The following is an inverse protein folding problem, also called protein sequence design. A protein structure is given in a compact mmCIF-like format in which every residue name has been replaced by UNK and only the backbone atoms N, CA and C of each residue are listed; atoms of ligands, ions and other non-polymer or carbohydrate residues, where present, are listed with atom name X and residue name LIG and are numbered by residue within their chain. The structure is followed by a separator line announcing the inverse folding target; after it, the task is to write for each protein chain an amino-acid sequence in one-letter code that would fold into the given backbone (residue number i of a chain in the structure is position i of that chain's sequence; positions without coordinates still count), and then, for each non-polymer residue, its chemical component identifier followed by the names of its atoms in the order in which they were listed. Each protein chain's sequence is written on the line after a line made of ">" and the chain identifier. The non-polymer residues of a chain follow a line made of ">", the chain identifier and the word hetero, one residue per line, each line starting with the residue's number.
data_IF_515674778501
#
_entry.id   IF_515674778501
#
_cell.length_a   1.000
_cell.length_b   1.000
_cell.length_c   1.000
_cell.angle_alpha   90.00
_cell.angle_beta   90.00
_cell.angle_gamma   90.00
#
_symmetry.space_group_name_H-M   'P 1'
#
loop_
_entity.id
_entity.type
_entity.pdbx_description
1 polymer ?
#
# COMPACT_ATOMS: atom_id res chain seq x y z
N UNK A 1 13.71 -36.25 15.59
CA UNK A 1 13.99 -35.24 14.10
C UNK A 1 14.76 -35.50 13.02
N UNK A 2 14.43 -36.25 12.03
CA UNK A 2 15.23 -36.69 10.93
C UNK A 2 15.65 -35.75 9.95
N UNK A 3 16.76 -35.19 10.05
CA UNK A 3 16.77 -34.35 9.02
C UNK A 3 16.57 -34.06 7.97
N UNK A 4 16.80 -34.93 7.37
CA UNK A 4 16.34 -35.32 5.76
C UNK A 4 14.76 -34.60 5.69
N UNK A 5 13.95 -34.78 6.39
CA UNK A 5 12.55 -34.70 5.62
C UNK A 5 12.72 -32.87 5.94
N UNK A 6 13.86 -32.22 6.72
CA UNK A 6 13.05 -30.87 6.66
C UNK A 6 14.05 -30.08 5.92
N UNK A 7 15.26 -30.68 4.96
CA UNK A 7 16.37 -30.13 3.91
C UNK A 7 15.10 -31.17 2.64
N UNK A 8 14.42 -30.63 2.08
CA UNK A 8 13.67 -30.43 0.69
C UNK A 8 14.03 -29.49 -0.13
N UNK A 9 14.98 -29.87 -0.91
CA UNK A 9 15.69 -28.56 -2.08
C UNK A 9 14.58 -28.38 -2.36
N UNK A 10 12.88 -28.89 -2.89
CA UNK A 10 12.31 -27.70 -3.56
C UNK A 10 11.55 -27.21 -2.39
N UNK A 11 11.04 -27.69 -1.28
CA UNK A 11 10.86 -26.71 -0.49
C UNK A 11 11.24 -25.25 0.03
N UNK A 12 12.87 -25.62 -0.03
CA UNK A 12 13.83 -24.31 0.38
C UNK A 12 13.73 -23.66 -0.72
N UNK A 13 14.04 -24.17 -1.88
CA UNK A 13 13.67 -23.31 -3.46
C UNK A 13 12.26 -22.22 -3.62
N UNK A 14 11.46 -23.15 -3.46
CA UNK A 14 10.13 -22.06 -3.06
C UNK A 14 10.08 -21.26 -2.02
N UNK A 15 10.33 -21.48 -0.84
CA UNK A 15 10.75 -21.07 0.24
C UNK A 15 11.28 -19.83 -0.14
N UNK A 16 12.65 -19.90 -0.36
CA UNK A 16 13.61 -18.88 -0.97
C UNK A 16 12.70 -17.92 -1.61
N UNK A 17 12.61 -18.86 -3.00
CA UNK A 17 11.73 -17.55 -4.14
C UNK A 17 11.06 -16.41 -3.68
N UNK A 18 9.22 -17.03 -2.43
CA UNK A 18 9.02 -16.25 -2.21
C UNK A 18 9.35 -15.42 -1.65
N UNK A 19 10.32 -15.44 -0.41
CA UNK A 19 10.87 -14.38 0.43
C UNK A 19 11.86 -13.58 -0.20
N UNK A 20 12.33 -13.69 -1.12
CA UNK A 20 13.37 -12.98 -2.41
C UNK A 20 12.27 -11.75 -2.95
N UNK A 21 10.89 -12.53 -3.48
CA UNK A 21 9.91 -11.53 -3.95
C UNK A 21 9.55 -10.73 -3.18
N UNK A 22 9.23 -11.03 -1.87
CA UNK A 22 8.69 -10.36 -0.92
C UNK A 22 9.92 -9.31 -0.19
N UNK A 23 10.94 -9.75 -0.08
CA UNK A 23 12.35 -9.08 0.13
C UNK A 23 12.22 -7.38 -1.05
N UNK A 24 12.51 -8.00 -2.36
CA UNK A 24 12.40 -6.62 -3.04
C UNK A 24 11.07 -6.16 -3.52
N UNK A 25 10.24 -6.31 -3.14
CA UNK A 25 8.92 -5.45 -2.84
C UNK A 25 9.20 -4.84 -1.96
N UNK A 26 9.60 -5.32 -0.78
CA UNK A 26 9.98 -4.20 0.43
C UNK A 26 10.60 -3.11 0.43
N UNK A 27 12.01 -3.32 -0.49
CA UNK A 27 12.97 -2.56 -0.58
C UNK A 27 12.12 -1.46 -1.60
N UNK A 28 11.73 -1.94 -2.85
CA UNK A 28 10.41 -0.83 -3.00
C UNK A 28 10.10 0.21 -2.32
N UNK A 29 9.15 -0.32 -1.78
CA UNK A 29 8.01 0.68 -0.57
C UNK A 29 9.54 0.81 0.14
N UNK A 30 10.22 0.94 0.83
CA UNK A 30 11.55 1.58 1.59
C UNK A 30 12.33 2.25 0.47
N UNK A 31 12.59 2.29 -0.60
CA UNK A 31 13.56 3.30 -1.56
C UNK A 31 12.10 4.46 -1.71
N UNK A 32 10.83 4.06 -1.88
CA UNK A 32 9.77 5.20 -2.25
C UNK A 32 9.74 5.81 -1.01
N UNK A 33 9.81 5.88 0.10
CA UNK A 33 9.13 6.56 1.25
C UNK A 33 10.29 6.85 1.85
N UNK A 34 11.15 6.57 1.82
CA UNK A 34 12.69 7.32 1.91
C UNK A 34 12.99 8.39 1.18
N UNK A 35 13.07 8.43 -0.32
CA UNK A 35 12.93 9.38 -1.24
C UNK A 35 12.11 10.45 -1.14
N UNK A 36 10.47 10.23 -0.39
CA UNK A 36 9.50 10.96 -0.55
C UNK A 36 10.13 12.22 0.72
N UNK A 37 10.35 11.41 2.06
CA UNK A 37 10.98 12.19 3.13
C UNK A 37 12.27 12.88 2.88
N UNK A 38 12.98 12.47 1.90
CA UNK A 38 14.45 12.93 1.69
C UNK A 38 14.34 14.75 0.04
N UNK A 39 13.18 14.48 -0.45
CA UNK A 39 12.67 15.01 -1.16
C UNK A 39 12.04 16.00 -0.81
N UNK A 40 10.89 16.02 0.33
CA UNK A 40 10.21 16.70 1.27
C UNK A 40 11.07 17.96 1.91
N UNK A 41 12.47 16.81 2.49
CA UNK A 41 13.31 18.07 3.59
C UNK A 41 14.27 18.79 2.29
N UNK A 42 14.47 18.46 1.26
CA UNK A 42 15.56 19.17 0.38
C UNK A 42 14.53 20.30 -0.07
N UNK A 43 13.00 20.41 0.13
CA UNK A 43 12.06 21.66 -0.04
C UNK A 43 11.94 22.75 1.30
N UNK A 44 12.52 22.34 2.58
CA UNK A 44 12.74 22.95 3.88
C UNK A 44 12.18 22.69 4.67
N UNK A 45 12.38 22.71 5.75
CA UNK A 45 12.33 22.29 7.12
C UNK A 45 10.36 22.02 7.35
N UNK A 46 9.91 23.11 6.90
CA UNK A 46 7.98 23.57 7.13
C UNK A 46 7.63 21.90 6.12
N UNK A 47 8.21 22.30 5.10
CA UNK A 47 7.45 21.12 4.07
C UNK A 47 7.77 19.86 4.85
N UNK A 48 9.03 19.36 5.25
CA UNK A 48 9.39 18.31 5.47
C UNK A 48 8.25 17.59 6.82
N UNK A 49 8.17 18.76 7.80
CA UNK A 49 7.40 18.95 8.52
C UNK A 49 5.88 18.26 8.44
N UNK A 50 5.30 19.25 7.43
CA UNK A 50 3.86 19.20 6.76
C UNK A 50 3.82 17.49 6.35
N UNK A 51 4.83 17.35 4.96
CA UNK A 51 4.75 16.10 4.90
C UNK A 51 4.63 14.99 5.90
N UNK A 52 5.44 14.72 6.57
CA UNK A 52 5.57 13.91 7.96
C UNK A 52 4.21 13.57 8.85
N UNK A 53 4.03 14.84 8.90
CA UNK A 53 2.22 14.33 9.67
C UNK A 53 1.25 14.20 9.13
N UNK A 54 1.24 14.95 7.57
CA UNK A 54 0.20 14.20 6.66
C UNK A 54 0.55 12.39 6.48
N UNK A 55 1.61 11.92 6.43
CA UNK A 55 2.35 10.53 6.21
C UNK A 55 1.76 9.75 7.60
N UNK A 56 1.57 10.39 8.72
CA UNK A 56 0.83 9.35 9.59
C UNK A 56 -0.65 9.38 9.70
N UNK A 57 -1.21 10.13 9.01
CA UNK A 57 -2.50 9.65 8.32
C UNK A 57 -2.50 8.79 7.49
N UNK A 58 -1.71 8.36 6.18
CA UNK A 58 -1.66 7.23 5.89
C UNK A 58 -1.26 6.34 6.94
N UNK A 59 0.06 6.40 7.70
CA UNK A 59 0.44 5.28 8.53
C UNK A 59 -0.56 4.80 9.36
N UNK A 60 -1.89 5.58 9.81
CA UNK A 60 -2.89 5.38 10.37
C UNK A 60 -4.30 4.49 9.60
N UNK A 61 -4.09 5.12 8.49
CA UNK A 61 -4.67 4.16 7.50
C UNK A 61 -3.92 2.93 7.30
N UNK A 62 -2.77 2.59 6.97
CA UNK A 62 -2.46 1.19 7.06
C UNK A 62 -2.20 0.26 7.71
N UNK A 63 -2.49 0.45 9.30
CA UNK A 63 -2.27 -0.57 9.98
C UNK A 63 -3.95 -0.92 10.12
N UNK A 64 -4.87 -0.21 9.71
CA UNK A 64 -5.89 -0.70 10.09
C UNK A 64 -6.11 -1.63 8.76
N UNK A 65 -5.83 -1.33 7.29
CA UNK A 65 -5.86 -2.34 6.02
C UNK A 65 -4.98 -3.26 6.26
N UNK A 66 -4.12 -3.38 6.91
CA UNK A 66 -3.33 -4.54 7.11
C UNK A 66 -4.03 -5.47 8.12
N UNK A 67 -4.28 -5.30 8.92
CA UNK A 67 -5.55 -6.17 9.43
C UNK A 67 -6.69 -7.17 8.67
N UNK A 68 -7.57 -6.14 7.75
CA UNK A 68 -7.84 -6.56 6.27
C UNK A 68 -7.17 -7.60 5.52
N UNK A 69 -5.67 -7.08 5.11
CA UNK A 69 -4.84 -8.25 4.69
C UNK A 69 -4.47 -9.46 5.37
N UNK A 70 -4.22 -9.09 6.41
CA UNK A 70 -3.70 -10.29 7.17
C UNK A 70 -4.98 -11.18 6.92
N UNK A 71 -6.34 -10.99 7.27
CA UNK A 71 -7.66 -11.85 6.87
C UNK A 71 -7.66 -12.37 5.56
N UNK A 72 -7.54 -11.80 4.52
CA UNK A 72 -7.32 -12.29 3.01
C UNK A 72 -6.34 -13.23 3.21
N UNK A 73 -5.21 -12.81 3.46
CA UNK A 73 -4.22 -13.63 3.53
C UNK A 73 -4.36 -15.04 3.99
N UNK A 74 -5.04 -15.41 5.29
CA UNK A 74 -5.47 -16.31 5.48
C UNK A 74 -6.55 -17.18 4.85
N UNK A 75 -7.39 -16.56 4.87
CA UNK A 75 -8.89 -16.75 4.13
C UNK A 75 -8.58 -17.66 2.34
N UNK A 76 -7.58 -16.94 1.81
CA UNK A 76 -6.93 -17.08 0.51
C UNK A 76 -6.27 -17.92 0.37
N UNK A 77 -5.92 -18.38 1.11
CA UNK A 77 -4.57 -19.81 1.29
C UNK A 77 -5.66 -20.84 1.68
N UNK A 78 -5.97 -20.53 2.87
CA UNK A 78 -7.33 -21.82 3.33
C UNK A 78 -8.32 -22.27 1.86
N UNK A 79 -8.97 -21.30 1.33
CA UNK A 79 -9.39 -22.13 0.18
C UNK A 79 -9.18 -22.54 -0.68
N UNK A 80 -8.10 -21.28 -1.19
CA UNK A 80 -7.08 -22.27 -2.68
C UNK A 80 -6.41 -23.71 -2.02
N UNK A 81 -5.97 -23.99 -0.82
CA UNK A 81 -5.56 -25.67 -0.46
C UNK A 81 -7.15 -26.24 0.03
N UNK A 82 -8.05 -25.82 -0.16
CA UNK A 82 -9.16 -26.63 -0.16
C UNK A 82 -9.79 -26.80 -1.52
N UNK A 83 -9.28 -25.84 -2.88
CA UNK A 83 -9.76 -25.77 -3.91
C UNK A 83 -11.01 -25.92 -3.78
N UNK A 84 -11.70 -24.17 -3.26
CA UNK A 84 -12.47 -24.25 -3.11
C UNK A 84 -13.01 -22.52 -3.47
N UNK A 85 -13.13 -22.76 -5.65
CA UNK A 85 -13.07 -21.25 -6.36
C UNK A 85 -14.00 -20.24 -5.75
N UNK A 86 -15.24 -20.63 -5.30
CA UNK A 86 -16.56 -20.25 -4.79
C UNK A 86 -16.24 -19.52 -3.84
N UNK A 87 -15.77 -20.05 -2.54
CA UNK A 87 -15.69 -19.37 -1.15
C UNK A 87 -14.08 -18.39 -1.18
N UNK A 88 -13.25 -18.79 -1.76
CA UNK A 88 -12.04 -17.72 -2.66
C UNK A 88 -12.95 -16.19 -2.80
N UNK A 89 -13.69 -16.28 -4.16
CA UNK A 89 -14.49 -15.56 -5.04
C UNK A 89 -15.18 -14.57 -3.85
N UNK A 90 -15.81 -15.36 -2.93
CA UNK A 90 -16.72 -14.78 -2.32
C UNK A 90 -15.59 -13.71 -1.19
N UNK A 91 -15.03 -14.32 -0.46
CA UNK A 91 -13.74 -13.91 0.02
C UNK A 91 -13.32 -12.68 -0.23
N UNK A 92 -13.14 -12.65 -1.51
CA UNK A 92 -12.15 -11.17 -2.30
C UNK A 92 -13.35 -10.14 -2.34
N UNK A 93 -14.64 -10.85 -2.86
CA UNK A 93 -15.55 -9.94 -2.87
C UNK A 93 -15.86 -8.86 -1.66
N UNK A 94 -15.84 -9.72 -0.46
CA UNK A 94 -16.92 -8.96 0.27
C UNK A 94 -15.30 -8.10 1.28
N UNK A 95 -14.12 -8.36 1.46
CA UNK A 95 -12.91 -7.65 1.14
C UNK A 95 -12.60 -6.35 0.85
N UNK A 96 -13.35 -6.69 -0.82
CA UNK A 96 -13.71 -5.26 -1.46
C UNK A 96 -14.71 -4.35 -0.57
N UNK A 97 -15.90 -5.00 -0.80
CA UNK A 97 -16.75 -4.59 0.30
C UNK A 97 -16.62 -3.37 1.63
N UNK A 98 -15.80 -4.46 1.99
CA UNK A 98 -15.32 -3.61 3.30
C UNK A 98 -14.34 -2.63 3.18
N UNK A 99 -13.18 -2.95 1.98
CA UNK A 99 -12.66 -2.03 1.76
C UNK A 99 -12.38 -0.70 1.63
N UNK A 100 -13.77 -0.84 0.93
CA UNK A 100 -14.74 0.68 0.02
C UNK A 100 -15.46 1.53 0.93
N UNK A 101 -15.96 0.42 1.94
CA UNK A 101 -16.76 1.25 3.28
C UNK A 101 -16.05 1.57 4.12
N UNK A 102 -14.94 1.46 4.43
CA UNK A 102 -13.33 1.52 5.53
C UNK A 102 -13.00 2.59 4.95
N UNK A 103 -12.64 2.58 3.10
CA UNK A 103 -11.77 3.46 2.90
C UNK A 103 -12.65 5.18 2.93
N UNK A 104 -13.84 5.01 2.15
CA UNK A 104 -14.97 6.13 2.94
C UNK A 104 -15.10 6.49 4.34
N UNK A 105 -15.52 5.75 5.04
CA UNK A 105 -15.13 5.92 6.25
C UNK A 105 -13.78 6.97 6.87
N UNK A 106 -12.79 6.51 6.38
CA UNK A 106 -11.45 7.03 6.54
C UNK A 106 -11.46 8.35 5.71
N UNK A 107 -12.04 8.43 4.80
CA UNK A 107 -11.93 10.27 3.71
C UNK A 107 -12.55 10.67 4.68
N UNK A 108 -14.12 10.49 5.18
CA UNK A 108 -14.96 11.39 5.74
C UNK A 108 -14.37 11.91 7.22
N UNK A 109 -13.44 10.75 7.95
CA UNK A 109 -13.52 10.71 9.26
C UNK A 109 -11.96 12.11 9.09
N UNK A 110 -11.17 11.93 8.19
CA UNK A 110 -10.08 12.70 7.86
C UNK A 110 -10.63 14.21 7.35
N UNK A 111 -11.51 14.08 6.72
CA UNK A 111 -12.51 15.41 6.13
C UNK A 111 -12.71 16.44 7.43
N UNK A 112 -12.93 15.87 8.29
CA UNK A 112 -14.05 16.10 9.45
C UNK A 112 -13.00 16.48 10.36
N UNK A 113 -12.05 15.21 11.03
CA UNK A 113 -11.48 15.21 12.23
C UNK A 113 -9.97 15.81 11.56
N UNK A 114 -9.45 16.11 10.65
CA UNK A 114 -8.10 15.68 10.26
C UNK A 114 -7.37 16.80 10.77
N UNK A 115 -7.84 17.61 10.74
CA UNK A 115 -6.98 19.05 11.02
C UNK A 115 -6.74 19.25 12.44
N UNK A 116 -8.49 18.88 13.81
CA UNK A 116 -7.87 18.41 15.02
C UNK A 116 -6.81 17.08 15.28
N UNK A 117 -7.11 16.42 14.43
CA UNK A 117 -5.98 15.27 14.71
C UNK A 117 -4.50 15.77 14.48
N UNK A 118 -3.70 15.91 13.06
CA UNK A 118 -2.93 17.28 13.50
C UNK A 118 -2.33 18.25 14.63
N UNK A 119 -3.38 18.29 14.69
CA UNK A 119 -3.05 19.51 15.97
C UNK A 119 -2.84 18.77 17.05
N UNK A 120 -3.58 17.70 17.35
CA UNK A 120 -2.85 16.36 18.41
C UNK A 120 -1.46 16.22 18.37
N UNK A 121 -0.70 16.08 17.35
CA UNK A 121 0.45 15.90 16.57
C UNK A 121 1.80 16.78 16.63
N UNK A 122 1.06 18.38 16.82
CA UNK A 122 2.03 19.26 16.79
C UNK A 122 1.89 20.09 17.24
N UNK A 123 2.38 21.09 18.17
CA UNK A 123 1.94 22.36 18.40
C UNK A 123 2.55 23.90 17.46
N UNK A 124 3.05 23.47 16.75
CA UNK A 124 3.77 24.23 15.69
C UNK A 124 2.52 24.86 14.80
N UNK A 125 2.07 26.28 14.68
CA UNK A 125 0.95 26.73 13.93
C UNK A 125 1.58 27.14 12.69
N UNK A 126 2.83 26.99 11.94
CA UNK A 126 2.94 27.26 11.35
C UNK A 126 2.97 26.27 10.15
N UNK A 127 3.04 24.46 10.90
CA UNK A 127 3.47 23.47 10.40
C UNK A 127 1.34 23.23 9.39
N UNK A 128 1.14 23.48 10.98
CA UNK A 128 -1.04 23.14 11.17
C UNK A 128 -1.12 24.12 9.96
N UNK A 129 -1.13 25.59 9.68
CA UNK A 129 -1.15 26.33 8.19
C UNK A 129 -0.86 26.00 7.08
N UNK A 130 0.41 25.48 7.25
CA UNK A 130 0.53 25.37 5.94
C UNK A 130 0.41 23.73 5.60
N UNK A 131 0.01 22.87 5.89
CA UNK A 131 -0.62 21.61 5.77
C UNK A 131 -1.91 21.72 5.13
N UNK A 132 -2.97 22.67 5.52
CA UNK A 132 -3.41 23.02 4.57
C UNK A 132 -3.86 23.42 3.26
N UNK A 133 -2.68 23.17 2.46
CA UNK A 133 -1.87 23.45 1.15
C UNK A 133 -2.24 21.84 0.45
N UNK A 134 -1.85 21.24 1.17
CA UNK A 134 -1.67 19.39 1.08
C UNK A 134 -2.79 18.51 1.58
N UNK A 135 -3.51 19.10 2.25
CA UNK A 135 -4.38 18.41 3.42
C UNK A 135 -5.04 17.13 2.35
N UNK A 136 -5.77 18.32 0.79
CA UNK A 136 -6.44 17.38 -0.10
C UNK A 136 -5.68 15.79 -0.45
N UNK A 137 -4.37 15.83 -0.74
CA UNK A 137 -3.68 15.10 -0.90
C UNK A 137 -4.00 13.40 0.07
N UNK A 138 -3.85 14.13 1.38
CA UNK A 138 -4.36 13.01 2.91
C UNK A 138 -5.52 12.14 2.43
N UNK A 139 -6.24 12.93 2.17
CA UNK A 139 -7.69 12.82 1.81
C UNK A 139 -8.01 11.64 0.42
N UNK A 140 -7.22 11.95 -0.63
CA UNK A 140 -7.14 10.90 -1.47
C UNK A 140 -6.61 9.21 -1.25
N UNK A 141 -5.45 9.22 0.07
CA UNK A 141 -4.68 8.17 0.55
C UNK A 141 -5.80 6.97 1.11
N UNK A 142 -6.77 7.19 1.22
CA UNK A 142 -7.63 5.67 1.79
C UNK A 142 -8.51 5.34 0.72
N UNK A 143 -8.87 6.01 -0.48
CA UNK A 143 -9.33 5.95 -1.72
C UNK A 143 -8.38 5.05 -2.75
N UNK A 144 -7.14 5.91 -2.82
CA UNK A 144 -6.77 4.87 -4.14
C UNK A 144 -5.43 3.94 -3.40
N UNK A 145 -5.54 3.96 -1.82
CA UNK A 145 -4.59 2.79 -1.15
C UNK A 145 -5.20 1.49 -1.01
N UNK A 146 -6.42 1.52 -0.63
CA UNK A 146 -7.20 0.46 -0.32
C UNK A 146 -7.37 -0.96 -0.92
N UNK A 147 -7.12 -0.40 -2.47
CA UNK A 147 -6.99 -2.62 -3.00
C UNK A 147 -5.90 -2.39 -2.86
N UNK A 148 -4.38 -1.96 -2.79
CA UNK A 148 -3.27 -2.60 -2.99
C UNK A 148 -3.09 -3.18 -1.57
N UNK A 149 -3.68 -3.16 -0.51
CA UNK A 149 -3.21 -3.25 0.54
C UNK A 149 -4.08 -4.72 0.58
N UNK A 150 -5.48 -4.83 0.14
CA UNK A 150 -6.12 -5.81 0.03
C UNK A 150 -5.71 -7.26 -0.77
N UNK A 151 -4.84 -6.76 -1.66
CA UNK A 151 -4.54 -7.26 -2.87
C UNK A 151 -3.44 -8.10 -2.91
N UNK A 152 -2.33 -7.55 -1.46
CA UNK A 152 -1.31 -7.28 -1.14
C UNK A 152 -1.39 -8.97 -0.29
N UNK A 153 -2.46 -9.23 0.62
CA UNK A 153 -2.69 -10.14 1.74
C UNK A 153 -3.35 -11.55 0.51
N UNK A 154 -4.45 -11.23 -0.15
CA UNK A 154 -4.77 -12.52 -1.01
C UNK A 154 -3.54 -12.52 -2.18
N UNK A 155 -2.83 -12.11 -2.46
CA UNK A 155 -1.48 -12.59 -3.40
C UNK A 155 -0.61 -13.27 -2.15
N UNK A 156 -0.13 -13.19 -1.20
CA UNK A 156 0.67 -13.45 0.01
C UNK A 156 -0.06 -15.18 0.08
N UNK A 157 -1.43 -14.82 0.55
CA UNK A 157 -2.12 -16.37 0.68
C UNK A 157 -2.35 -17.50 -0.86
N UNK A 158 -2.36 -16.84 -1.90
CA UNK A 158 -2.46 -17.20 -3.11
C UNK A 158 -0.70 -17.36 -3.97
N UNK A 159 0.30 -17.74 -2.43
CA UNK A 159 1.48 -17.77 -2.94
C UNK A 159 1.99 -16.93 -4.31
N UNK A 160 1.16 -15.80 -4.38
CA UNK A 160 1.82 -15.17 -6.05
C UNK A 160 2.42 -13.92 -5.74
N UNK A 161 3.35 -14.20 -5.03
CA UNK A 161 4.28 -13.24 -4.55
C UNK A 161 5.00 -12.27 -5.63
N UNK A 162 5.14 -13.18 -6.78
CA UNK A 162 6.24 -12.42 -7.85
C UNK A 162 5.45 -11.55 -8.89
N UNK A 163 3.86 -11.39 -8.72
CA UNK A 163 2.84 -10.96 -9.55
C UNK A 163 2.83 -9.52 -8.68
N UNK A 164 2.63 -9.83 -6.94
CA UNK A 164 2.73 -8.95 -5.94
C UNK A 164 4.12 -7.50 -6.51
N UNK A 165 5.13 -8.46 -6.78
CA UNK A 165 6.43 -7.74 -7.06
C UNK A 165 6.65 -7.43 -8.24
N UNK A 166 5.95 -7.68 -9.45
CA UNK A 166 5.68 -6.60 -10.35
C UNK A 166 4.77 -5.35 -10.56
N UNK A 167 3.94 -5.65 -10.03
CA UNK A 167 2.82 -4.44 -9.82
C UNK A 167 3.69 -3.27 -8.70
N UNK A 168 4.58 -4.00 -8.06
CA UNK A 168 5.43 -3.31 -7.08
C UNK A 168 6.30 -2.39 -7.72
N UNK A 169 7.04 -2.89 -8.63
CA UNK A 169 7.86 -1.83 -9.75
C UNK A 169 7.65 -1.18 -10.66
N UNK A 170 6.32 -1.57 -11.17
CA UNK A 170 5.16 -0.83 -11.87
C UNK A 170 4.91 0.97 -11.34
N UNK A 171 4.56 0.74 -10.20
CA UNK A 171 4.09 1.65 -9.23
C UNK A 171 5.42 2.43 -8.71
N UNK A 172 6.06 1.77 -8.65
CA UNK A 172 7.85 2.76 -8.19
C UNK A 172 8.34 3.43 -9.01
N UNK A 173 8.43 2.59 -10.11
CA UNK A 173 9.14 3.34 -11.49
C UNK A 173 8.17 4.61 -11.79
N UNK A 174 6.67 4.34 -11.71
CA UNK A 174 6.16 5.50 -12.59
C UNK A 174 6.15 6.56 -10.88
N UNK A 175 6.34 6.34 -9.79
CA UNK A 175 6.70 6.97 -9.11
C UNK A 175 7.71 8.12 -9.11
N UNK A 176 8.93 7.84 -9.78
CA UNK A 176 9.83 8.42 -10.17
C UNK A 176 9.87 9.39 -11.35
N UNK A 177 8.93 8.28 -12.20
CA UNK A 177 8.78 9.33 -13.21
C UNK A 177 8.14 10.43 -13.04
N UNK A 178 6.95 10.77 -12.56
CA UNK A 178 5.92 11.64 -12.36
C UNK A 178 6.88 12.97 -11.49
N UNK A 179 6.98 12.12 -10.31
CA UNK A 179 8.33 13.68 -9.90
C UNK A 179 9.18 14.21 -10.53
N UNK A 180 10.10 13.08 -11.24
CA UNK A 180 10.87 13.88 -11.88
C UNK A 180 10.37 15.40 -13.53
N UNK A 181 9.26 14.29 -13.85
CA UNK A 181 8.74 15.56 -15.04
C UNK A 181 8.29 16.84 -14.26
N UNK A 182 7.25 16.72 -12.54
CA UNK A 182 6.40 17.79 -12.49
C UNK A 182 7.65 18.09 -11.20
N UNK A 183 8.36 17.56 -10.59
CA UNK A 183 9.05 18.59 -9.63
C UNK A 183 9.26 20.25 -9.62
N UNK A 184 10.08 20.54 -10.99
CA UNK A 184 9.95 21.69 -11.03
C UNK A 184 9.14 22.91 -11.42
N UNK A 185 7.89 22.30 -11.80
CA UNK A 185 6.32 22.75 -12.02
C UNK A 185 5.74 23.01 -10.90
N UNK A 186 5.52 21.93 -10.19
CA UNK A 186 4.41 21.50 -8.73
C UNK A 186 5.38 21.83 -7.47
N UNK A 187 6.58 21.61 -7.22
CA UNK A 187 7.27 21.44 -5.98
C UNK A 187 6.48 20.24 -5.58
N UNK A 188 6.43 20.17 -3.92
CA UNK A 188 5.78 19.34 -3.41
C UNK A 188 4.57 18.80 -3.61
N UNK A 189 3.84 19.59 -4.32
CA UNK A 189 2.46 18.68 -4.87
C UNK A 189 2.73 17.72 -5.96
N UNK A 190 4.24 17.99 -7.17
CA UNK A 190 4.63 16.70 -7.56
C UNK A 190 4.75 15.47 -7.12
N UNK A 191 5.31 15.60 -5.44
CA UNK A 191 6.14 14.92 -4.75
C UNK A 191 4.64 13.56 -4.09
N UNK A 192 3.74 14.54 -4.04
CA UNK A 192 2.20 14.06 -3.59
C UNK A 192 1.76 13.48 -4.94
N UNK A 193 1.32 14.40 -5.84
CA UNK A 193 0.72 13.78 -6.95
C UNK A 193 1.48 12.34 -7.39
N UNK A 194 2.83 12.20 -7.28
CA UNK A 194 3.67 10.69 -7.68
C UNK A 194 3.23 9.62 -6.21
N UNK A 195 3.14 10.13 -5.17
CA UNK A 195 2.92 9.25 -4.39
C UNK A 195 1.10 8.74 -4.35
N UNK A 196 0.12 9.61 -4.63
CA UNK A 196 -1.16 9.48 -4.94
C UNK A 196 -1.32 8.13 -6.56
N UNK A 197 -0.14 8.74 -7.38
CA UNK A 197 -0.60 7.47 -8.82
C UNK A 197 0.43 6.23 -8.41
N UNK A 198 1.27 6.06 -7.33
CA UNK A 198 1.89 4.64 -6.39
C UNK A 198 1.13 4.26 -6.18
N UNK A 199 -0.11 4.87 -5.17
CA UNK A 199 -1.06 3.78 -4.63
C UNK A 199 -2.09 3.45 -5.65
N UNK A 200 -2.34 4.55 -6.40
CA UNK A 200 -3.30 4.08 -7.23
C UNK A 200 -2.95 2.91 -8.07
N UNK A 201 -1.97 2.70 -8.98
CA UNK A 201 -1.40 2.29 -10.03
C UNK A 201 -1.24 0.84 -9.47
N UNK A 202 -0.62 0.54 -8.33
CA UNK A 202 -0.23 -0.83 -7.59
C UNK A 202 -1.54 -1.19 -7.42
N UNK A 203 -2.60 -0.30 -6.79
CA UNK A 203 -3.88 -1.32 -6.83
C UNK A 203 -5.06 -1.71 -8.20
N UNK A 204 -4.54 -0.72 -9.22
CA UNK A 204 -4.79 -0.86 -10.45
C UNK A 204 -4.39 -2.40 -11.18
N UNK A 205 -3.12 -2.44 -11.08
CA UNK A 205 -2.42 -2.98 -11.56
C UNK A 205 -2.58 -4.57 -11.11
N UNK A 206 -2.88 -4.74 -9.71
CA UNK A 206 -2.88 -5.46 -8.75
C UNK A 206 -4.36 -5.97 -9.00
N UNK A 207 -5.31 -5.30 -9.18
CA UNK A 207 -6.77 -5.91 -9.40
C UNK A 207 -6.99 -6.20 -10.45
N UNK A 208 -6.28 -6.25 -12.04
CA UNK A 208 -6.33 -6.80 -13.14
C UNK A 208 -5.53 -7.92 -12.85
N UNK A 209 -4.36 -8.59 -12.33
CA UNK A 209 -3.64 -9.67 -11.83
C UNK A 209 -4.62 -10.36 -11.27
N UNK A 210 -5.05 -9.93 -10.20
CA UNK A 210 -4.88 -10.57 -9.04
C UNK A 210 -6.79 -11.48 -9.35
N UNK A 211 -7.55 -10.70 -10.15
CA UNK A 211 -8.69 -11.11 -10.66
C UNK A 211 -8.58 -12.69 -11.93
N UNK A 212 -7.54 -12.69 -12.19
CA UNK A 212 -6.66 -13.43 -13.60
C UNK A 212 -6.45 -14.96 -12.59
N UNK A 213 -5.76 -14.34 -10.65
CA UNK A 213 -5.28 -15.27 -10.04
C UNK A 213 -6.39 -16.13 -9.61
N UNK A 214 -7.50 -15.80 -8.75
CA UNK A 214 -8.56 -15.99 -8.43
C UNK A 214 -9.54 -16.81 -9.32
N UNK A 215 -9.17 -16.26 -10.54
CA UNK A 215 -10.11 -17.81 -11.69
C UNK A 215 -9.44 -18.68 -12.03
N UNK A 216 -7.80 -18.73 -12.05
CA UNK A 216 -7.28 -20.01 -12.13
C UNK A 216 -6.38 -20.52 -10.53
N UNK A 217 -6.73 -20.13 -9.84
CA UNK A 217 -6.23 -20.32 -8.92
C UNK A 217 -6.57 -22.21 -7.70
N UNK A 218 -7.89 -22.46 -9.20
CA UNK A 218 -8.12 -23.90 -9.20
C UNK A 218 -8.27 -24.39 -10.48
#
# INVERSE_FOLDING_TARGET
>A
IVWKDIIQKQAMYRFFRVNRDIFFRTLCLVIVTMFFTSAGAAQGEVVLAVNTLLMQLFTLFSYIMDGFAYAGEALAGRYIGARNQTALRNTVNHLFYWGIGLSAAFTLLYAIGGKEFLGLLTNDVSVISSSDTYFYWALAIPLTGFSAFLWDGVFIGATATRQMLYSMLIASVSFFIIYYVFHNLLGNHALWLAFITYLSLRGIVQTFIGREIVKKAI
#
